data_IF_154702123356
#
_entry.id   IF_154702123356
#
_cell.length_a   1.000
_cell.length_b   1.000
_cell.length_c   1.000
_cell.angle_alpha   90.00
_cell.angle_beta   90.00
_cell.angle_gamma   90.00
#
_symmetry.space_group_name_H-M   'P 1'
#
loop_
_entity.id
_entity.type
_entity.pdbx_description
1 polymer ?
#
# COMPACT_ATOMS: atom_id res chain seq x y z
N UNK A 1 -4.91 38.22 -30.13
CA UNK A 1 -6.48 37.62 -29.19
C UNK A 1 -5.86 36.10 -28.84
N UNK A 2 -5.49 36.15 -27.53
CA UNK A 2 -4.81 35.68 -26.65
C UNK A 2 -5.66 34.45 -26.20
N UNK A 3 -5.82 32.91 -26.19
CA UNK A 3 -6.88 32.46 -25.50
C UNK A 3 -6.35 31.45 -24.31
N UNK A 4 -6.39 31.65 -23.27
CA UNK A 4 -5.61 31.38 -22.19
C UNK A 4 -6.92 29.61 -21.97
N UNK A 5 -6.87 28.98 -21.84
CA UNK A 5 -7.19 28.22 -21.43
C UNK A 5 -6.70 27.56 -19.77
N UNK A 6 -7.58 27.88 -18.78
CA UNK A 6 -7.09 27.45 -17.46
C UNK A 6 -7.36 25.89 -17.27
N UNK A 7 -6.33 25.35 -16.81
CA UNK A 7 -7.03 23.94 -16.44
C UNK A 7 -6.99 24.50 -15.22
N UNK A 8 -8.65 24.18 -14.63
CA UNK A 8 -9.00 23.52 -12.95
C UNK A 8 -8.16 22.41 -12.80
N UNK A 9 -7.23 22.37 -12.05
CA UNK A 9 -6.93 21.21 -10.93
C UNK A 9 -7.84 20.34 -10.35
N UNK A 10 -8.49 19.23 -11.09
CA UNK A 10 -9.28 18.22 -11.12
C UNK A 10 -9.43 17.49 -9.72
N UNK A 11 -9.38 16.72 -8.27
CA UNK A 11 -9.71 15.79 -7.87
C UNK A 11 -9.91 14.94 -8.50
N UNK A 12 -9.51 13.34 -8.53
CA UNK A 12 -9.99 12.82 -9.12
C UNK A 12 -10.77 11.63 -8.69
N UNK A 13 -11.83 11.47 -9.83
CA UNK A 13 -12.67 10.81 -9.96
C UNK A 13 -12.73 9.04 -9.84
N UNK A 14 -12.43 8.59 -8.74
CA UNK A 14 -12.40 7.38 -8.74
C UNK A 14 -13.50 6.67 -6.91
N UNK A 15 -14.92 6.31 -7.58
CA UNK A 15 -15.13 5.75 -7.24
C UNK A 15 -16.07 4.51 -7.31
N UNK A 16 -15.90 4.54 -8.72
CA UNK A 16 -16.22 2.64 -9.51
C UNK A 16 -15.40 1.98 -9.90
N UNK A 17 -14.32 2.28 -10.49
CA UNK A 17 -13.14 1.62 -11.25
C UNK A 17 -12.63 0.41 -10.49
N UNK A 18 -12.42 -0.04 -9.24
CA UNK A 18 -12.14 -0.88 -8.15
C UNK A 18 -12.36 -2.43 -8.38
N UNK A 19 -13.65 -2.24 -8.67
CA UNK A 19 -14.24 -3.74 -8.73
C UNK A 19 -13.92 -4.63 -10.13
N UNK A 20 -13.84 -3.80 -11.38
CA UNK A 20 -13.64 -4.33 -12.43
C UNK A 20 -12.45 -4.85 -12.82
N UNK A 21 -10.76 -3.73 -12.64
CA UNK A 21 -9.40 -4.25 -12.54
C UNK A 21 -9.17 -5.48 -11.74
N UNK A 22 -9.69 -6.23 -10.95
CA UNK A 22 -9.69 -7.20 -10.21
C UNK A 22 -9.89 -8.46 -11.05
N UNK A 23 -10.82 -8.48 -11.62
CA UNK A 23 -11.70 -9.71 -12.30
C UNK A 23 -10.85 -9.97 -13.80
N UNK A 24 -10.23 -8.93 -14.47
CA UNK A 24 -9.48 -8.71 -15.62
C UNK A 24 -8.24 -9.16 -15.17
N UNK A 25 -7.58 -8.68 -14.62
CA UNK A 25 -6.30 -9.21 -14.06
C UNK A 25 -6.38 -11.09 -13.82
N UNK A 26 -7.05 -11.21 -12.92
CA UNK A 26 -7.26 -12.98 -12.81
C UNK A 26 -7.57 -13.72 -14.13
N UNK A 27 -8.30 -12.84 -15.10
CA UNK A 27 -9.05 -13.39 -16.32
C UNK A 27 -7.10 -13.99 -17.44
N UNK A 28 -6.84 -13.03 -17.74
CA UNK A 28 -5.43 -12.55 -17.76
C UNK A 28 -4.19 -14.03 -17.08
N UNK A 29 -4.25 -13.96 -15.99
CA UNK A 29 -3.31 -14.67 -15.11
C UNK A 29 -3.68 -16.13 -15.44
N UNK A 30 -4.99 -16.45 -15.43
CA UNK A 30 -5.28 -18.00 -15.72
C UNK A 30 -4.84 -18.79 -16.47
N UNK A 31 -4.34 -18.28 -17.91
CA UNK A 31 -3.33 -19.06 -18.70
C UNK A 31 -2.46 -19.05 -18.40
N UNK A 32 -1.61 -18.69 -17.53
CA UNK A 32 0.05 -18.42 -17.59
C UNK A 32 0.31 -19.70 -16.43
N UNK A 33 -0.62 -19.94 -15.19
CA UNK A 33 -0.86 -20.43 -14.09
C UNK A 33 -0.39 -21.94 -14.46
N UNK A 34 -1.15 -22.48 -15.71
CA UNK A 34 -1.01 -23.76 -16.32
C UNK A 34 0.05 -24.98 -16.76
N UNK A 35 0.87 -23.78 -17.18
CA UNK A 35 2.56 -24.90 -17.02
C UNK A 35 3.36 -24.48 -15.99
N UNK A 36 3.09 -23.17 -14.90
CA UNK A 36 3.98 -23.33 -13.66
C UNK A 36 3.36 -24.33 -13.20
N UNK A 37 2.34 -24.99 -12.70
CA UNK A 37 1.79 -25.64 -11.85
C UNK A 37 2.11 -27.27 -12.25
N UNK A 38 2.68 -27.43 -13.74
CA UNK A 38 2.72 -28.90 -13.93
C UNK A 38 4.52 -28.78 -14.22
N UNK A 39 5.30 -27.89 -14.06
CA UNK A 39 6.74 -27.87 -13.93
C UNK A 39 6.98 -27.96 -11.87
N UNK A 40 6.24 -27.16 -11.07
CA UNK A 40 6.22 -27.34 -10.02
C UNK A 40 6.11 -28.87 -9.01
N UNK A 41 4.84 -29.86 -9.67
CA UNK A 41 4.06 -30.47 -9.41
C UNK A 41 5.25 -31.54 -9.40
N UNK A 42 5.89 -31.70 -9.90
CA UNK A 42 7.23 -32.37 -10.26
C UNK A 42 8.17 -32.31 -8.98
N UNK A 43 8.36 -31.32 -8.59
CA UNK A 43 9.06 -30.57 -7.72
C UNK A 43 8.34 -30.71 -5.92
N UNK A 44 7.75 -30.67 -5.79
CA UNK A 44 6.45 -31.19 -4.70
C UNK A 44 6.82 -32.19 -4.18
N UNK A 45 6.86 -33.26 -5.13
CA UNK A 45 7.15 -34.98 -4.57
C UNK A 45 8.43 -34.94 -4.35
N UNK A 46 9.65 -34.26 -4.14
CA UNK A 46 10.77 -34.23 -3.68
C UNK A 46 10.59 -33.64 -2.19
N UNK A 47 9.90 -32.69 -1.61
CA UNK A 47 9.76 -31.92 -0.27
C UNK A 47 9.25 -32.62 0.23
N UNK A 48 8.15 -33.31 -0.09
CA UNK A 48 7.43 -34.19 1.07
C UNK A 48 7.87 -34.99 1.59
N UNK A 49 9.21 -35.76 1.16
CA UNK A 49 10.35 -36.30 2.11
C UNK A 49 11.17 -35.97 3.08
N UNK A 50 11.28 -34.64 2.95
CA UNK A 50 11.79 -33.98 4.17
C UNK A 50 11.31 -33.22 5.52
N UNK A 51 9.58 -33.52 5.21
CA UNK A 51 9.17 -32.21 6.39
C UNK A 51 8.79 -33.41 7.54
N UNK A 52 8.85 -34.28 7.98
CA UNK A 52 8.64 -35.18 8.81
C UNK A 52 8.98 -35.01 10.14
N UNK A 53 9.71 -33.71 10.53
CA UNK A 53 10.22 -33.42 11.79
C UNK A 53 10.67 -31.98 11.96
N UNK A 54 10.36 -31.44 12.50
CA UNK A 54 9.86 -29.90 13.66
C UNK A 54 8.74 -29.35 13.20
N UNK A 55 7.61 -29.42 13.97
CA UNK A 55 6.66 -28.54 14.11
C UNK A 55 6.82 -28.04 16.19
N UNK A 56 6.98 -27.03 15.94
CA UNK A 56 6.68 -25.97 16.90
C UNK A 56 7.75 -24.78 16.63
N UNK A 57 6.54 -23.60 16.95
CA UNK A 57 7.02 -21.95 17.34
C UNK A 57 6.77 -21.39 16.07
N UNK A 58 6.52 -20.11 16.25
CA UNK A 58 5.61 -19.16 17.02
C UNK A 58 4.97 -18.07 16.33
N UNK A 59 4.15 -17.00 17.10
CA UNK A 59 3.33 -16.13 16.66
C UNK A 59 5.03 -14.91 16.79
N UNK A 60 5.36 -14.39 15.63
CA UNK A 60 6.32 -13.57 15.19
C UNK A 60 7.04 -13.43 13.78
N UNK A 61 6.57 -13.03 12.64
CA UNK A 61 6.55 -13.29 11.49
C UNK A 61 6.26 -11.81 10.76
N UNK A 62 7.06 -10.73 10.88
CA UNK A 62 7.19 -9.83 9.50
C UNK A 62 8.82 -9.31 9.78
N UNK A 63 9.42 -9.65 10.59
CA UNK A 63 11.31 -8.69 11.06
C UNK A 63 12.13 -9.66 9.55
N UNK A 64 12.59 -8.80 8.77
CA UNK A 64 13.37 -8.85 7.76
C UNK A 64 14.88 -10.61 8.13
N UNK A 65 14.41 -11.62 8.05
CA UNK A 65 15.43 -12.24 7.81
C UNK A 65 16.20 -12.62 6.70
N UNK A 66 17.53 -12.68 7.01
CA UNK A 66 18.34 -12.87 5.98
C UNK A 66 18.13 -14.10 5.10
N UNK A 67 17.06 -14.45 3.90
CA UNK A 67 17.14 -15.31 3.64
C UNK A 67 16.69 -14.78 1.98
N UNK A 68 18.54 -14.94 1.70
CA UNK A 68 18.93 -14.40 0.40
C UNK A 68 19.46 -15.55 -0.59
N UNK A 69 18.62 -16.87 -0.05
CA UNK A 69 19.59 -18.26 -0.51
C UNK A 69 18.36 -19.27 -0.73
N UNK A 70 17.23 -18.84 -2.07
CA UNK A 70 17.02 -19.70 -2.48
C UNK A 70 15.47 -18.78 -3.39
N UNK A 71 15.34 -17.85 -3.85
CA UNK A 71 14.55 -17.18 -4.36
C UNK A 71 14.56 -16.93 -5.88
N UNK A 72 13.30 -17.80 -6.26
CA UNK A 72 13.99 -17.56 -8.18
C UNK A 72 13.99 -16.07 -8.90
N UNK A 73 14.46 -16.40 -9.67
CA UNK A 73 14.31 -15.08 -10.87
C UNK A 73 12.89 -14.34 -10.78
N UNK A 74 12.51 -13.37 -10.44
CA UNK A 74 11.30 -12.40 -9.80
C UNK A 74 10.33 -13.07 -8.79
N UNK A 75 10.87 -13.87 -8.12
CA UNK A 75 9.90 -14.01 -6.71
C UNK A 75 11.37 -12.60 -5.12
N UNK A 76 9.88 -12.33 -4.76
CA UNK A 76 10.52 -11.34 -3.44
C UNK A 76 9.87 -12.21 -2.40
N UNK A 77 10.82 -11.96 -1.07
CA UNK A 77 10.25 -12.49 0.07
C UNK A 77 8.87 -12.00 0.61
N UNK A 78 8.07 -11.06 0.08
CA UNK A 78 6.82 -11.30 0.44
C UNK A 78 5.99 -11.78 -0.23
N UNK A 79 6.23 -11.84 -2.25
CA UNK A 79 5.88 -13.47 -2.67
C UNK A 79 5.82 -14.52 -2.65
N UNK A 80 6.79 -14.98 -1.76
CA UNK A 80 7.06 -16.31 -0.82
C UNK A 80 6.48 -16.31 0.13
N UNK A 81 5.99 -15.60 0.72
CA UNK A 81 5.53 -15.50 2.17
C UNK A 81 4.24 -15.47 2.09
N UNK A 82 3.25 -14.88 1.08
CA UNK A 82 2.11 -14.89 0.22
C UNK A 82 1.63 -16.23 0.01
N UNK A 83 2.55 -16.71 -1.06
CA UNK A 83 2.41 -18.52 -1.76
C UNK A 83 2.55 -19.16 -0.52
N UNK A 84 3.68 -19.12 0.77
CA UNK A 84 3.20 -20.00 1.74
C UNK A 84 1.85 -20.13 2.72
N UNK A 85 1.59 -19.06 2.42
CA UNK A 85 0.14 -18.61 3.04
C UNK A 85 -0.83 -19.63 2.67
N UNK A 86 -1.34 -18.73 1.22
CA UNK A 86 -2.00 -19.71 0.46
C UNK A 86 -1.75 -21.76 -0.09
N UNK A 87 -0.68 -21.90 0.20
CA UNK A 87 -0.35 -23.54 0.14
C UNK A 87 -0.34 -24.15 1.44
N UNK A 88 -0.18 -23.26 2.60
CA UNK A 88 0.07 -23.94 4.24
C UNK A 88 -1.69 -23.86 4.31
N UNK A 89 -2.24 -23.05 3.78
CA UNK A 89 -4.08 -23.02 3.75
C UNK A 89 -4.61 -24.50 2.99
N UNK A 90 -4.17 -24.35 1.71
CA UNK A 90 -4.54 -25.58 0.98
C UNK A 90 -4.21 -26.93 1.70
N UNK A 91 -3.25 -26.92 2.10
CA UNK A 91 -2.45 -27.88 2.65
C UNK A 91 -3.52 -28.35 4.25
N UNK A 92 -3.53 -27.66 4.87
CA UNK A 92 -4.82 -27.61 6.07
C UNK A 92 -6.35 -28.46 5.78
N UNK A 93 -6.48 -28.21 4.63
CA UNK A 93 -7.97 -28.37 3.95
C UNK A 93 -8.06 -29.56 3.23
N UNK A 94 -7.03 -30.10 3.28
CA UNK A 94 -6.78 -31.52 2.29
C UNK A 94 -6.74 -32.44 3.36
N UNK A 95 -5.96 -32.00 4.43
CA UNK A 95 -5.44 -32.88 5.57
C UNK A 95 -6.58 -33.01 6.57
N UNK A 96 -7.57 -32.17 6.40
CA UNK A 96 -8.67 -32.47 7.04
C UNK A 96 -9.88 -33.06 6.32
N UNK A 97 -9.27 -33.44 4.76
CA UNK A 97 -10.44 -34.18 3.98
C UNK A 97 -11.69 -33.19 3.96
N UNK A 98 -11.67 -31.68 4.11
CA UNK A 98 -12.39 -31.11 3.65
C UNK A 98 -12.57 -30.00 2.59
N UNK A 99 -11.42 -30.06 1.75
CA UNK A 99 -11.02 -30.05 0.62
C UNK A 99 -12.47 -29.87 -0.81
N UNK A 100 -12.88 -29.11 -1.04
CA UNK A 100 -13.39 -29.16 -2.19
C UNK A 100 -13.31 -27.98 -3.18
N UNK A 101 -13.20 -27.67 -4.20
CA UNK A 101 -13.40 -26.60 -5.31
C UNK A 101 -13.87 -25.00 -4.90
N UNK A 102 -15.34 -25.64 -4.59
CA UNK A 102 -15.75 -24.17 -3.79
C UNK A 102 -15.53 -23.68 -2.26
N UNK A 103 -15.35 -24.86 -1.67
CA UNK A 103 -14.30 -24.73 -0.06
C UNK A 103 -13.29 -23.99 -0.63
N UNK A 104 -12.19 -24.71 -1.39
CA UNK A 104 -10.81 -24.09 -2.10
C UNK A 104 -11.34 -22.10 -2.57
N UNK A 105 -12.08 -22.19 -3.66
CA UNK A 105 -12.66 -20.90 -3.89
C UNK A 105 -12.44 -19.98 -2.77
N UNK A 106 -13.93 -19.79 -1.87
CA UNK A 106 -14.50 -19.54 -0.83
C UNK A 106 -12.90 -18.64 0.06
N UNK A 107 -12.35 -19.92 -0.03
CA UNK A 107 -10.74 -19.23 1.40
C UNK A 107 -9.98 -19.25 0.68
N UNK A 108 -9.62 -19.03 -0.65
CA UNK A 108 -9.10 -17.80 -1.57
C UNK A 108 -9.63 -16.81 -1.25
N UNK A 109 -10.82 -16.85 -2.11
CA UNK A 109 -11.37 -15.43 -1.95
C UNK A 109 -11.16 -14.21 -0.36
N UNK A 110 -11.61 -15.18 0.50
CA UNK A 110 -11.40 -14.47 1.94
C UNK A 110 -10.16 -13.90 2.05
N UNK A 111 -8.97 -15.06 1.74
CA UNK A 111 -7.89 -14.80 2.12
C UNK A 111 -7.35 -13.63 1.38
N UNK A 112 -7.89 -13.54 -0.18
CA UNK A 112 -7.36 -12.55 -1.06
C UNK A 112 -8.18 -11.00 -0.27
N UNK A 113 -9.30 -11.15 0.46
CA UNK A 113 -9.74 -10.01 0.82
C UNK A 113 -8.99 -9.39 2.42
N UNK A 114 -8.75 -10.84 2.65
CA UNK A 114 -7.72 -9.86 4.46
C UNK A 114 -6.38 -9.59 4.21
N UNK A 115 -5.69 -10.24 2.86
CA UNK A 115 -4.35 -10.21 2.37
C UNK A 115 -3.91 -8.66 2.29
N UNK A 116 -3.85 -7.76 3.42
CA UNK A 116 -2.91 -6.61 3.13
C UNK A 116 -1.69 -6.97 3.84
N UNK A 117 -0.61 -6.70 2.78
CA UNK A 117 0.79 -6.97 3.34
C UNK A 117 1.01 -5.83 4.64
N UNK A 118 1.65 -5.40 5.63
CA UNK A 118 1.35 -4.83 6.50
C UNK A 118 3.44 -4.47 5.79
N UNK A 119 2.95 -3.18 5.78
CA UNK A 119 4.16 -2.08 4.48
C UNK A 119 5.03 -1.17 6.23
N UNK A 120 5.81 -1.71 6.64
CA UNK A 120 6.33 -0.74 7.68
C UNK A 120 6.95 0.77 7.18
N UNK A 121 6.44 2.02 8.32
CA UNK A 121 6.57 2.86 7.61
C UNK A 121 6.85 3.99 9.25
N UNK A 122 7.38 4.94 8.97
CA UNK A 122 7.61 5.77 9.88
C UNK A 122 6.31 6.27 10.81
N UNK A 123 5.85 5.75 12.46
CA UNK A 123 4.58 6.60 12.49
C UNK A 123 5.17 7.46 13.88
N UNK A 124 4.11 8.49 13.82
CA UNK A 124 4.36 9.87 14.34
C UNK A 124 3.26 9.87 15.49
N UNK A 125 3.60 10.37 16.40
CA UNK A 125 2.23 9.99 17.75
C UNK A 125 1.97 11.68 18.07
N UNK A 126 1.20 11.71 19.15
CA UNK A 126 0.90 13.23 19.26
C UNK A 126 1.74 14.21 20.50
N UNK A 127 3.10 12.97 20.79
CA UNK A 127 4.14 13.56 21.82
C UNK A 127 5.34 14.00 20.75
N UNK A 128 5.41 13.67 19.34
CA UNK A 128 6.44 14.30 18.07
C UNK A 128 5.89 15.51 17.96
N UNK A 129 4.39 15.76 18.31
CA UNK A 129 4.04 17.24 17.60
C UNK A 129 4.10 18.39 18.42
N UNK A 130 4.73 19.71 17.74
CA UNK A 130 5.00 20.77 18.43
C UNK A 130 2.97 21.33 18.70
N UNK A 131 2.52 21.78 19.99
CA UNK A 131 1.69 22.20 20.26
C UNK A 131 1.30 23.40 20.61
N UNK A 132 0.64 24.24 20.38
CA UNK A 132 0.42 25.47 21.13
C UNK A 132 -0.65 25.25 21.92
N UNK A 133 -1.38 26.27 22.90
CA UNK A 133 -2.32 26.07 23.57
C UNK A 133 -3.43 27.40 23.20
N UNK A 134 -3.10 27.99 22.40
CA UNK A 134 -3.65 28.69 21.73
C UNK A 134 -4.11 28.23 20.18
N UNK A 135 -5.73 28.24 20.59
CA UNK A 135 -6.87 27.50 19.51
C UNK A 135 -7.47 28.64 18.92
N UNK A 136 -7.26 29.84 19.20
CA UNK A 136 -7.88 31.04 18.31
C UNK A 136 -8.02 30.97 17.19
N UNK A 137 -8.70 31.79 16.58
CA UNK A 137 -9.37 31.50 14.84
C UNK A 137 -8.01 32.28 14.15
N UNK A 138 -7.70 32.72 14.94
CA UNK A 138 -5.75 33.18 14.86
C UNK A 138 -4.90 32.24 14.47
N UNK A 139 -5.04 31.29 15.41
CA UNK A 139 -4.45 30.30 15.55
C UNK A 139 -4.11 29.27 14.31
N UNK A 140 -5.62 28.95 14.03
CA UNK A 140 -6.36 28.28 13.27
C UNK A 140 -5.92 28.65 11.72
N UNK A 141 -6.03 29.92 11.47
CA UNK A 141 -5.25 30.29 9.82
C UNK A 141 -3.87 30.37 9.81
N UNK A 142 -2.94 30.41 11.28
CA UNK A 142 -1.65 30.59 10.95
C UNK A 142 -1.17 28.95 10.74
N UNK A 143 -2.22 28.04 11.39
CA UNK A 143 -1.85 26.65 11.12
C UNK A 143 -2.02 26.36 10.12
N UNK A 144 -3.22 26.43 9.31
CA UNK A 144 -3.97 26.42 8.43
C UNK A 144 -2.58 27.03 6.79
N UNK A 145 -2.37 28.25 7.07
CA UNK A 145 -0.84 28.51 6.32
C UNK A 145 0.03 27.83 6.21
N UNK A 146 0.52 27.75 7.23
CA UNK A 146 2.03 26.65 7.21
C UNK A 146 1.65 25.50 6.69
N UNK A 147 0.59 24.54 7.15
CA UNK A 147 -0.01 23.28 6.50
C UNK A 147 -0.05 22.95 4.78
N UNK A 148 -0.55 24.10 4.33
CA UNK A 148 -0.36 24.53 3.07
C UNK A 148 0.78 24.71 2.13
N UNK A 149 1.78 25.47 2.86
CA UNK A 149 3.06 25.51 2.56
C UNK A 149 4.04 24.12 2.62
N UNK A 150 3.62 23.35 4.17
CA UNK A 150 4.52 21.84 4.09
C UNK A 150 3.99 20.66 2.90
N UNK A 151 2.93 21.52 2.46
CA UNK A 151 2.27 20.37 1.25
C UNK A 151 2.84 20.59 -0.07
N UNK A 152 3.73 21.40 -0.11
CA UNK A 152 4.31 22.08 -1.25
C UNK A 152 5.07 21.01 -2.50
N UNK A 153 5.54 19.97 -1.73
CA UNK A 153 6.21 18.77 -2.41
C UNK A 153 5.33 18.29 -2.99
N UNK A 154 3.89 18.04 -3.14
CA UNK A 154 2.85 16.85 -3.42
C UNK A 154 2.79 17.82 -4.71
N UNK A 155 2.81 18.96 -4.94
CA UNK A 155 2.56 19.53 -6.17
C UNK A 155 3.08 19.44 -7.43
N UNK A 156 4.60 18.81 -6.79
CA UNK A 156 5.42 18.12 -8.44
C UNK A 156 4.94 17.08 -8.95
N UNK A 157 3.85 16.60 -7.89
CA UNK A 157 3.30 14.82 -8.45
C UNK A 157 2.11 15.53 -9.61
N UNK A 158 2.28 15.74 -11.17
CA UNK A 158 1.39 15.82 -11.96
C UNK A 158 1.06 14.70 -12.54
N UNK A 159 0.99 13.32 -12.05
CA UNK A 159 0.51 12.14 -12.76
C UNK A 159 0.01 11.52 -11.54
N UNK A 160 -1.54 10.78 -11.62
CA UNK A 160 -1.64 9.88 -10.38
C UNK A 160 -0.39 8.66 -10.59
N UNK A 161 -0.28 8.26 -8.83
CA UNK A 161 0.82 7.23 -8.89
C UNK A 161 0.05 6.05 -9.29
N UNK A 162 -1.07 5.41 -9.49
CA UNK A 162 -1.55 4.52 -9.71
C UNK A 162 -1.66 3.93 -11.09
N UNK A 163 -1.39 5.11 -12.14
CA UNK A 163 -1.41 5.16 -13.74
C UNK A 163 0.28 5.14 -14.27
N UNK A 164 1.43 5.81 -13.36
CA UNK A 164 2.57 5.43 -13.52
C UNK A 164 2.90 3.81 -13.33
N UNK A 165 2.51 3.53 -12.27
CA UNK A 165 2.87 2.02 -11.77
C UNK A 165 1.26 1.07 -12.98
N UNK A 166 0.36 1.29 -13.83
CA UNK A 166 0.52 0.61 -14.85
C UNK A 166 1.19 1.07 -16.24
N UNK A 167 1.68 2.26 -16.40
CA UNK A 167 2.70 2.21 -17.27
C UNK A 167 3.73 0.96 -17.39
N UNK A 168 4.29 0.91 -16.01
CA UNK A 168 5.36 -0.03 -15.86
C UNK A 168 4.74 -1.20 -16.41
N UNK A 169 3.27 -1.65 -15.70
CA UNK A 169 3.22 -2.83 -15.85
C UNK A 169 3.28 -3.29 -17.45
N UNK A 170 2.37 -2.34 -18.00
CA UNK A 170 2.29 -2.50 -19.48
C UNK A 170 3.61 -2.14 -20.56
N UNK A 171 4.56 -1.35 -20.31
CA UNK A 171 5.90 -1.57 -20.81
C UNK A 171 7.22 -2.29 -20.18
N UNK A 172 7.14 -2.55 -19.05
CA UNK A 172 8.37 -3.31 -18.61
C UNK A 172 9.68 -1.79 -18.07
N UNK A 173 9.21 -0.57 -18.05
CA UNK A 173 10.62 0.57 -18.38
C UNK A 173 10.74 1.03 -17.10
N UNK A 174 11.69 0.34 -16.65
CA UNK A 174 12.03 0.95 -14.89
C UNK A 174 11.80 2.39 -14.69
N UNK A 175 11.63 3.17 -15.84
CA UNK A 175 11.83 4.71 -15.11
C UNK A 175 10.19 5.02 -14.68
N UNK A 176 9.58 4.33 -14.77
CA UNK A 176 8.37 4.51 -14.34
C UNK A 176 8.50 4.15 -12.44
N UNK A 177 8.72 2.65 -12.47
CA UNK A 177 9.20 2.23 -10.96
C UNK A 177 10.49 3.75 -10.50
N UNK A 178 11.25 4.54 -10.97
CA UNK A 178 12.21 5.25 -10.50
C UNK A 178 11.02 6.36 -10.13
N UNK A 179 10.16 6.96 -11.18
CA UNK A 179 9.26 7.88 -10.97
C UNK A 179 8.44 7.71 -9.53
N UNK A 180 7.68 6.61 -9.62
CA UNK A 180 7.24 6.16 -8.05
C UNK A 180 7.92 6.27 -6.55
N UNK A 181 9.56 5.89 -6.85
CA UNK A 181 10.22 6.47 -5.82
C UNK A 181 10.57 7.66 -5.49
N UNK A 182 10.73 8.98 -6.80
CA UNK A 182 10.83 10.21 -6.51
C UNK A 182 9.55 10.58 -5.77
N UNK A 183 8.39 10.24 -6.35
CA UNK A 183 6.84 10.58 -5.73
C UNK A 183 6.38 9.91 -4.50
N UNK A 184 7.26 8.96 -4.01
CA UNK A 184 7.30 8.53 -2.49
C UNK A 184 7.86 9.50 -1.60
N UNK A 185 9.59 10.38 -2.12
CA UNK A 185 9.71 11.05 -1.36
C UNK A 185 9.27 12.11 -0.99
N UNK A 186 8.53 12.61 -2.54
CA UNK A 186 7.91 14.35 -2.43
C UNK A 186 6.69 13.98 -0.82
N UNK A 187 5.98 12.98 -1.04
CA UNK A 187 5.80 12.19 0.59
C UNK A 187 6.04 12.27 1.95
N UNK A 188 7.04 12.20 1.91
CA UNK A 188 7.77 11.85 2.61
C UNK A 188 8.61 13.49 3.45
N UNK A 189 8.75 14.05 1.97
CA UNK A 189 9.32 15.66 2.38
C UNK A 189 8.15 16.47 2.58
N UNK A 190 7.07 16.07 2.12
CA UNK A 190 5.82 16.75 2.94
C UNK A 190 5.41 16.19 4.33
N UNK A 191 5.59 15.04 4.51
CA UNK A 191 5.39 14.91 5.89
C UNK A 191 6.52 15.25 7.06
N UNK A 192 7.74 15.31 6.33
CA UNK A 192 8.88 15.78 7.25
C UNK A 192 8.60 17.73 7.53
N UNK A 193 8.30 17.90 6.63
CA UNK A 193 7.88 19.41 6.42
C UNK A 193 6.88 19.98 7.71
N UNK A 194 5.28 19.04 7.86
CA UNK A 194 4.33 19.01 8.02
C UNK A 194 4.38 18.65 9.52
N UNK A 195 5.37 17.67 9.92
CA UNK A 195 5.68 17.14 11.16
C UNK A 195 6.71 18.74 12.17
N UNK A 196 6.66 19.21 11.77
CA UNK A 196 7.55 20.36 12.29
C UNK A 196 6.95 21.63 12.39
N UNK A 197 5.18 21.91 12.02
CA UNK A 197 4.55 23.11 12.47
C UNK A 197 4.23 23.04 13.91
N UNK A 198 3.89 24.28 14.59
CA UNK A 198 3.42 24.77 15.84
C UNK A 198 1.64 24.01 15.61
N UNK A 199 0.90 23.29 16.00
CA UNK A 199 -0.17 22.64 15.78
C UNK A 199 -1.18 23.25 17.35
N UNK A 200 -2.20 23.93 17.01
CA UNK A 200 -3.27 24.09 18.10
C UNK A 200 -3.48 22.87 18.72
N UNK A 201 -3.40 22.60 20.38
CA UNK A 201 -4.03 21.45 20.66
C UNK A 201 -4.71 20.65 20.79
N UNK A 202 -6.11 21.29 20.38
CA UNK A 202 -7.42 20.46 19.73
C UNK A 202 -7.16 19.70 18.07
N UNK A 203 -6.23 20.45 17.15
CA UNK A 203 -6.02 19.93 16.33
C UNK A 203 -4.98 18.52 16.24
N UNK A 204 -4.72 18.16 17.24
CA UNK A 204 -3.04 17.26 16.79
C UNK A 204 -3.34 15.98 16.52
N UNK A 205 -4.35 14.79 17.13
CA UNK A 205 -5.46 13.87 16.28
C UNK A 205 -5.74 14.36 14.81
N UNK A 206 -5.97 15.17 14.49
CA UNK A 206 -6.14 15.32 12.90
C UNK A 206 -4.71 15.42 12.04
N UNK A 207 -3.65 16.24 13.11
CA UNK A 207 -2.42 16.53 12.01
C UNK A 207 -1.67 15.33 11.99
N UNK A 208 -1.96 14.31 12.99
CA UNK A 208 -1.23 13.17 13.48
C UNK A 208 -1.56 12.01 12.17
N UNK A 209 -2.95 11.84 12.30
CA UNK A 209 -3.42 11.10 11.68
C UNK A 209 -2.77 11.11 9.88
N UNK A 210 -3.02 12.88 9.42
CA UNK A 210 -2.11 12.88 7.76
C UNK A 210 -0.86 12.46 7.87
N UNK A 211 0.17 12.67 9.14
CA UNK A 211 1.64 12.45 9.03
C UNK A 211 1.77 11.19 8.69
N UNK A 212 0.45 9.96 9.53
CA UNK A 212 1.10 8.99 9.39
C UNK A 212 0.29 8.18 7.70
N UNK A 213 -0.94 9.28 7.17
CA UNK A 213 -1.33 8.32 6.08
C UNK A 213 -0.10 8.56 4.92
N UNK A 214 0.45 10.11 5.06
CA UNK A 214 1.52 10.08 3.97
C UNK A 214 2.77 9.61 4.33
N UNK A 215 3.24 9.11 5.43
CA UNK A 215 4.60 7.89 5.51
C UNK A 215 3.75 6.70 5.43
N UNK A 216 2.90 6.11 5.43
CA UNK A 216 1.94 4.89 5.23
C UNK A 216 2.11 4.85 3.30
N UNK A 217 1.56 5.72 2.55
CA UNK A 217 1.31 6.06 1.24
C UNK A 217 2.82 5.74 0.70
N UNK A 218 3.89 6.81 1.52
CA UNK A 218 5.33 6.39 0.56
C UNK A 218 5.86 5.37 0.43
N UNK A 219 5.33 4.59 2.03
CA UNK A 219 6.46 3.41 1.88
C UNK A 219 5.88 2.88 0.94
N UNK A 220 4.53 2.76 0.93
CA UNK A 220 3.49 1.76 -0.22
C UNK A 220 3.90 1.76 -1.07
N UNK A 221 4.24 3.04 -1.88
CA UNK A 221 5.06 2.93 -3.05
C UNK A 221 6.34 2.51 -3.51
N UNK A 222 7.06 2.75 -2.83
CA UNK A 222 8.24 2.17 -2.50
C UNK A 222 8.30 0.48 -2.33
N UNK A 223 7.19 -0.18 -1.57
CA UNK A 223 6.67 -1.13 -1.71
C UNK A 223 6.74 -1.93 -2.99
N UNK A 224 5.72 -1.02 -3.25
CA UNK A 224 5.19 -1.50 -5.02
C UNK A 224 6.29 -1.52 -5.82
N UNK A 225 7.07 -0.42 -5.87
CA UNK A 225 8.19 -0.28 -6.66
C UNK A 225 9.32 -1.32 -6.82
N UNK A 226 9.49 -1.58 -5.41
CA UNK A 226 10.37 -2.91 -4.94
C UNK A 226 10.37 -4.54 -5.24
N UNK A 227 9.10 -4.15 -5.40
CA UNK A 227 8.39 -5.83 -5.81
C UNK A 227 7.74 -6.13 -7.23
N UNK A 228 7.93 -4.89 -7.86
CA UNK A 228 7.08 -4.79 -8.85
C UNK A 228 7.30 -5.50 -9.99
N UNK A 229 8.36 -6.82 -10.42
CA UNK A 229 8.45 -7.82 -10.80
C UNK A 229 7.85 -9.27 -10.39
N UNK A 230 7.29 -9.36 -8.88
CA UNK A 230 6.53 -10.04 -8.14
C UNK A 230 5.09 -10.26 -8.41
N UNK A 231 4.42 -10.78 -9.20
CA UNK A 231 2.86 -11.10 -9.52
C UNK A 231 2.01 -10.81 -8.53
N UNK A 232 3.13 -11.60 -7.20
CA UNK A 232 2.06 -12.32 -6.37
C UNK A 232 2.22 -10.83 -5.02
N UNK A 233 3.49 -10.42 -5.04
CA UNK A 233 3.40 -9.38 -3.92
C UNK A 233 2.46 -8.00 -4.45
N UNK A 234 3.02 -7.67 -5.72
CA UNK A 234 2.51 -6.66 -6.63
C UNK A 234 0.92 -6.62 -6.09
N UNK A 235 0.62 -8.00 -6.82
CA UNK A 235 -1.01 -7.37 -6.47
C UNK A 235 -1.19 -7.75 -4.97
N UNK A 236 -0.71 -8.17 -4.37
CA UNK A 236 -1.25 -8.19 -2.67
C UNK A 236 -1.00 -6.56 -2.19
N UNK A 237 0.03 -6.10 -2.46
CA UNK A 237 0.33 -4.42 -2.62
C UNK A 237 -0.29 -3.51 -3.24
N UNK A 238 -1.00 -3.49 -3.87
CA UNK A 238 -1.62 -3.02 -5.03
C UNK A 238 -2.97 -2.80 -3.93
N UNK A 239 -3.49 -3.80 -3.03
CA UNK A 239 -4.89 -3.54 -1.99
C UNK A 239 -4.18 -2.56 -0.91
N UNK A 240 -2.86 -2.77 -0.45
CA UNK A 240 -2.39 -1.70 0.68
C UNK A 240 -2.17 -0.22 -0.03
N UNK A 241 -1.85 -0.09 -1.86
CA UNK A 241 -2.16 1.00 -2.33
C UNK A 241 -3.55 1.26 -2.08
N UNK A 242 -4.63 0.79 -2.26
CA UNK A 242 -6.01 1.02 -2.02
C UNK A 242 -6.45 2.12 -0.61
N UNK A 243 -5.86 0.73 0.18
CA UNK A 243 -5.97 1.33 1.89
C UNK A 243 -5.23 2.41 2.31
N UNK A 244 -4.24 2.84 1.73
CA UNK A 244 -3.20 4.20 2.17
C UNK A 244 -3.83 5.15 1.53
N UNK A 245 -4.30 4.85 0.12
CA UNK A 245 -4.98 5.92 -0.69
C UNK A 245 -6.67 6.38 -0.03
N UNK A 246 -6.89 5.82 0.33
CA UNK A 246 -8.36 5.68 1.19
C UNK A 246 -8.17 6.55 2.66
N UNK A 247 -7.00 5.92 3.35
CA UNK A 247 -6.62 6.91 4.69
C UNK A 247 -6.08 7.79 4.66
N UNK A 248 -5.42 8.68 3.67
CA UNK A 248 -4.91 9.55 3.05
C UNK A 248 -6.65 10.31 2.81
N UNK A 249 -7.27 9.69 2.05
CA UNK A 249 -8.54 10.69 1.85
C UNK A 249 -9.23 11.00 3.26
N UNK A 250 -9.14 9.75 3.72
CA UNK A 250 -10.29 10.37 5.14
C UNK A 250 -9.22 11.41 6.07
N UNK A 251 -8.39 10.67 6.63
CA UNK A 251 -7.05 12.16 7.19
C UNK A 251 -7.77 13.79 6.40
N UNK A 252 -7.72 13.66 5.71
CA UNK A 252 -7.30 15.39 5.10
C UNK A 252 -8.70 15.41 4.94
N UNK A 253 -9.83 14.67 5.12
CA UNK A 253 -11.22 14.83 5.23
C UNK A 253 -11.78 15.36 6.87
N UNK A 254 -10.89 14.72 7.73
CA UNK A 254 -11.11 14.97 8.79
C UNK A 254 -10.81 16.16 9.33
N UNK A 255 -9.21 16.42 9.15
CA UNK A 255 -8.79 17.53 8.71
C UNK A 255 -9.97 18.97 8.13
N UNK A 256 -10.05 18.57 7.09
CA UNK A 256 -11.28 19.86 6.24
C UNK A 256 -13.07 20.14 7.31
N UNK A 257 -13.45 18.76 8.07
CA UNK A 257 -14.64 18.85 8.96
C UNK A 257 -13.88 19.77 10.09
N UNK A 258 -12.85 19.17 11.27
CA UNK A 258 -12.35 20.28 11.88
C UNK A 258 -12.60 21.87 11.49
N UNK A 259 -11.50 22.09 10.05
CA UNK A 259 -12.31 23.56 10.20
C UNK A 259 -13.15 24.18 9.74
N UNK A 260 -14.28 23.73 9.09
CA UNK A 260 -15.25 23.51 9.47
C UNK A 260 -16.69 23.93 10.43
N UNK A 261 -15.76 22.62 11.06
CA UNK A 261 -16.75 23.03 12.49
C UNK A 261 -15.73 24.10 13.79
N UNK A 262 -14.89 24.62 13.02
CA UNK A 262 -14.01 25.92 13.66
C UNK A 262 -14.40 26.91 13.50
N UNK A 263 -15.06 27.09 12.74
CA UNK A 263 -15.61 28.31 11.25
C UNK A 263 -17.18 28.57 11.54
N UNK A 264 -17.65 27.88 12.11
CA UNK A 264 -19.36 27.68 12.18
C UNK A 264 -19.92 28.64 13.72
#
# INVERSE_FOLDING_TARGET
MENKRSYESGFSGIGITAALSVVVLFSALGWQIKETVQQKSAATSYVAALTENDRNTTDEVWGASDENDMLLPGESALGVAILDEVVGRYVELHDQGVYTEEVGQSVATKMAETLVPAVPYRTYTSGDIKTDSDTSANSLKRYGDALRASLAPLRKNEQPEFEIFAYYIDTEDEKYLAQLKEIAGDYRAAANATAKIVVPADAVSEHVAILNAMEEFAATLDALAANATDPYASTALLRTYNQAESDMYLSFQALAGYYKQKNS
#
